data_IF_111352402509
#
_entry.id   IF_111352402509
#
_cell.length_a   1.000
_cell.length_b   1.000
_cell.length_c   1.000
_cell.angle_alpha   90.00
_cell.angle_beta   90.00
_cell.angle_gamma   90.00
#
_symmetry.space_group_name_H-M   'P 1'
#
loop_
_entity.id
_entity.type
_entity.pdbx_description
1 polymer ?
#
# COMPACT_ATOMS: atom_id res chain seq x y z
N UNK A 1 13.36 -2.05 22.84
CA UNK A 1 14.18 -2.11 22.27
C UNK A 1 13.84 -2.41 21.03
N UNK A 2 13.74 -2.05 19.97
CA UNK A 2 13.68 -2.36 18.56
C UNK A 2 14.96 -3.72 18.10
N UNK A 3 14.56 -5.05 17.59
CA UNK A 3 15.45 -5.75 17.60
C UNK A 3 16.54 -5.49 16.10
N UNK A 4 15.95 -4.86 15.40
CA UNK A 4 16.01 -4.71 13.85
C UNK A 4 15.18 -3.80 13.36
N UNK A 5 15.69 -2.99 12.21
CA UNK A 5 14.50 -2.21 11.62
C UNK A 5 14.18 -3.14 9.80
N UNK A 6 13.01 -2.76 9.45
CA UNK A 6 12.17 -2.93 8.16
C UNK A 6 12.02 -1.61 7.83
N UNK A 7 11.99 -1.46 6.24
CA UNK A 7 12.50 -0.23 5.46
C UNK A 7 11.11 -0.47 4.32
N UNK A 8 9.91 0.02 4.02
CA UNK A 8 9.11 -0.37 3.17
C UNK A 8 9.32 0.71 2.39
N UNK A 9 9.72 0.96 0.67
CA UNK A 9 10.50 1.43 -0.03
C UNK A 9 9.22 1.23 -1.51
N UNK A 10 8.47 2.99 -1.79
CA UNK A 10 8.09 2.49 -2.81
C UNK A 10 8.07 3.90 -3.78
N UNK A 11 7.68 3.92 -5.39
CA UNK A 11 7.36 5.08 -5.51
C UNK A 11 6.24 5.79 -5.72
N UNK A 12 5.07 4.99 -4.72
CA UNK A 12 3.52 5.36 -4.41
C UNK A 12 3.54 5.87 -3.33
N UNK A 13 2.42 5.25 -2.48
CA UNK A 13 2.10 5.66 -1.51
C UNK A 13 2.91 5.22 -0.01
N UNK A 14 3.54 3.75 -0.70
CA UNK A 14 3.93 2.58 0.14
C UNK A 14 3.02 1.81 0.63
N UNK A 15 1.92 2.07 0.68
CA UNK A 15 0.53 1.08 1.72
C UNK A 15 0.93 -0.30 0.88
N UNK A 16 0.93 -0.70 -0.42
CA UNK A 16 1.17 -2.04 -0.50
C UNK A 16 2.25 -2.56 -0.24
N UNK A 17 3.35 -2.21 -0.41
CA UNK A 17 4.76 -2.79 0.63
C UNK A 17 4.71 -3.11 1.95
N UNK A 18 3.92 -2.18 2.69
CA UNK A 18 3.84 -2.26 4.56
C UNK A 18 2.87 -3.06 4.84
N UNK A 19 1.83 -3.17 4.27
CA UNK A 19 0.72 -4.38 4.28
C UNK A 19 1.19 -5.29 3.67
N UNK A 20 1.43 -5.87 2.81
CA UNK A 20 1.81 -7.16 2.53
C UNK A 20 3.04 -7.76 3.25
N UNK A 21 4.25 -6.92 3.61
CA UNK A 21 5.82 -7.16 4.15
C UNK A 21 4.98 -7.48 5.82
N UNK A 22 4.35 -6.90 6.30
CA UNK A 22 3.85 -7.12 7.73
C UNK A 22 3.16 -7.77 7.63
N UNK A 23 2.31 -8.46 6.79
CA UNK A 23 1.53 -9.97 6.55
C UNK A 23 2.78 -11.22 6.69
N UNK A 24 3.71 -11.05 5.76
CA UNK A 24 4.64 -11.73 6.09
C UNK A 24 5.82 -11.92 7.81
N UNK A 25 6.10 -10.60 7.94
CA UNK A 25 6.67 -10.58 9.28
C UNK A 25 6.03 -11.37 10.31
N UNK A 26 4.71 -11.12 10.33
CA UNK A 26 3.65 -11.79 11.34
C UNK A 26 3.91 -13.12 11.75
N UNK A 27 4.52 -13.87 10.43
CA UNK A 27 4.87 -15.38 10.79
C UNK A 27 6.28 -15.40 11.98
N UNK A 28 6.81 -14.16 12.31
CA UNK A 28 7.66 -14.12 12.83
C UNK A 28 7.74 -13.49 14.42
N UNK A 29 8.31 -14.17 15.62
CA UNK A 29 7.91 -13.54 16.79
C UNK A 29 9.07 -12.21 17.43
N UNK A 30 9.04 -11.27 16.54
CA UNK A 30 9.91 -10.15 17.28
C UNK A 30 8.97 -8.98 16.93
N UNK A 31 9.31 -7.53 17.24
CA UNK A 31 8.97 -6.23 16.75
C UNK A 31 9.72 -5.54 15.98
N UNK A 32 10.01 -5.36 14.78
CA UNK A 32 10.73 -4.76 14.08
C UNK A 32 10.34 -2.92 14.78
N UNK A 33 11.38 -1.93 14.09
CA UNK A 33 11.28 -0.58 13.87
C UNK A 33 10.68 -0.57 12.42
N UNK A 34 9.45 0.08 12.37
CA UNK A 34 8.96 0.22 10.91
C UNK A 34 9.44 1.61 10.30
N UNK A 35 9.71 1.76 8.75
CA UNK A 35 10.12 3.11 7.96
C UNK A 35 9.88 2.58 7.13
N UNK A 36 8.61 3.74 6.69
CA UNK A 36 7.81 3.97 5.11
C UNK A 36 8.53 4.96 4.75
N UNK A 37 8.96 4.67 3.64
CA UNK A 37 9.56 5.70 2.28
C UNK A 37 8.73 5.44 1.30
N UNK A 38 7.36 6.51 1.05
CA UNK A 38 6.98 6.70 0.17
C UNK A 38 7.43 7.62 -1.09
N UNK A 39 7.19 7.66 -2.21
CA UNK A 39 7.20 8.83 -3.72
C UNK A 39 8.95 8.64 -3.98
N UNK A 40 9.46 7.49 -4.01
CA UNK A 40 10.86 7.26 -4.07
C UNK A 40 10.50 6.85 -5.61
N UNK A 41 10.67 8.05 -6.61
CA UNK A 41 10.47 8.38 -8.02
C UNK A 41 11.58 8.93 -8.40
N UNK A 42 12.63 9.72 -8.24
CA UNK A 42 13.86 9.75 -8.53
C UNK A 42 15.07 8.94 -7.99
N UNK A 43 16.42 9.10 -8.87
CA UNK A 43 17.08 8.42 -8.40
C UNK A 43 17.72 8.94 -7.31
N UNK A 44 17.75 10.37 -7.39
CA UNK A 44 18.44 10.99 -6.12
C UNK A 44 18.12 10.33 -4.89
N UNK A 45 16.22 10.37 -4.69
CA UNK A 45 15.83 9.76 -3.58
C UNK A 45 16.54 8.18 -3.69
N UNK A 46 16.19 7.49 -4.35
CA UNK A 46 16.85 6.15 -4.42
C UNK A 46 18.41 6.51 -3.70
N UNK A 47 19.38 7.25 -3.94
CA UNK A 47 20.80 7.36 -3.20
C UNK A 47 19.93 7.72 -1.78
N UNK A 48 19.16 8.60 -2.04
CA UNK A 48 18.89 8.54 0.07
C UNK A 48 18.75 7.64 0.80
N UNK A 49 17.73 6.74 0.09
CA UNK A 49 17.26 5.57 0.56
C UNK A 49 18.21 4.95 1.07
N UNK A 50 19.53 4.68 0.29
CA UNK A 50 20.44 3.85 0.08
C UNK A 50 21.60 4.24 1.10
N UNK A 51 21.85 5.51 1.71
CA UNK A 51 22.46 6.24 2.61
C UNK A 51 21.71 5.92 3.96
N UNK A 52 20.41 6.10 3.82
CA UNK A 52 19.21 5.80 5.11
C UNK A 52 19.85 4.44 5.78
N UNK A 53 19.27 3.41 5.36
CA UNK A 53 19.46 1.77 4.86
C UNK A 53 20.76 1.49 5.34
N UNK A 54 22.05 1.76 4.77
CA UNK A 54 23.23 1.74 5.31
C UNK A 54 23.69 1.96 6.22
N UNK A 55 23.32 3.38 7.20
CA UNK A 55 23.67 4.22 8.62
C UNK A 55 23.25 3.00 8.89
N UNK A 56 21.54 2.82 8.96
CA UNK A 56 21.16 2.16 10.16
C UNK A 56 21.84 0.70 9.94
N UNK A 57 22.07 0.14 9.11
CA UNK A 57 23.17 -0.98 8.91
C UNK A 57 24.31 -1.14 10.10
N UNK A 58 24.66 0.59 9.95
CA UNK A 58 25.97 0.30 10.66
C UNK A 58 25.76 0.56 11.97
N UNK A 59 24.54 1.39 12.22
CA UNK A 59 24.33 1.98 13.86
C UNK A 59 23.63 0.75 15.25
N UNK A 60 22.87 -0.06 14.12
CA UNK A 60 21.97 -1.30 14.49
C UNK A 60 22.89 -2.45 14.78
N UNK A 61 23.92 -2.42 13.95
CA UNK A 61 24.76 -3.70 13.96
C UNK A 61 24.28 -5.09 13.21
N UNK A 62 22.99 -4.63 12.84
CA UNK A 62 22.33 -6.38 12.11
C UNK A 62 21.99 -5.26 10.85
N UNK A 63 21.57 -6.46 9.65
CA UNK A 63 21.25 -6.11 8.06
C UNK A 63 19.96 -5.85 8.51
N UNK A 64 19.56 -4.41 7.69
CA UNK A 64 18.02 -4.22 7.76
C UNK A 64 17.26 -5.15 6.94
N UNK A 65 15.58 -5.60 7.09
CA UNK A 65 15.09 -6.07 5.38
C UNK A 65 14.46 -4.79 5.19
N UNK A 66 14.33 -4.81 3.91
CA UNK A 66 14.08 -3.85 3.09
C UNK A 66 12.60 -4.34 2.18
N UNK A 67 11.25 -4.20 2.13
CA UNK A 67 10.73 -4.49 1.06
C UNK A 67 10.41 -3.66 0.22
N UNK A 68 10.49 -3.52 -1.10
CA UNK A 68 10.13 -2.72 -2.17
C UNK A 68 9.16 -3.05 -3.41
N UNK A 69 8.32 -2.14 -4.19
CA UNK A 69 7.29 -2.00 -5.04
C UNK A 69 8.12 -1.14 -5.87
N UNK A 70 9.20 -0.42 -6.32
CA UNK A 70 9.48 0.12 -6.87
C UNK A 70 9.22 -0.84 -8.76
N UNK A 71 8.82 0.32 -9.62
CA UNK A 71 8.35 -0.72 -10.97
C UNK A 71 9.78 0.03 -12.04
N UNK A 72 10.26 1.82 -11.41
CA UNK A 72 10.93 2.20 -12.29
C UNK A 72 12.82 1.11 -12.35
N UNK A 73 13.15 1.04 -13.30
CA UNK A 73 14.65 -0.13 -13.63
C UNK A 73 15.65 0.65 -12.69
N UNK A 74 15.36 2.05 -13.32
CA UNK A 74 16.71 2.99 -12.88
C UNK A 74 16.79 3.01 -11.68
N UNK A 75 15.64 3.52 -10.85
CA UNK A 75 15.62 3.81 -9.35
C UNK A 75 15.89 1.76 -8.40
N UNK A 76 15.20 1.39 -8.91
CA UNK A 76 15.43 0.00 -8.49
C UNK A 76 16.67 -0.28 -8.23
N UNK A 77 17.64 -0.07 -9.61
CA UNK A 77 19.18 -0.57 -10.26
C UNK A 77 19.96 0.09 -8.77
N UNK A 78 19.46 1.55 -8.37
CA UNK A 78 20.23 2.33 -7.62
C UNK A 78 20.15 1.47 -6.27
N UNK A 79 18.96 1.00 -5.96
CA UNK A 79 18.85 0.21 -4.55
C UNK A 79 19.33 -0.76 -4.77
N UNK A 80 19.53 -1.94 -5.50
CA UNK A 80 20.14 -3.13 -5.53
C UNK A 80 21.57 -3.09 -5.65
N UNK A 81 22.30 -2.03 -5.99
CA UNK A 81 23.04 -1.65 -6.23
C UNK A 81 24.34 -1.41 -5.00
N UNK A 82 23.48 -0.39 -4.23
CA UNK A 82 23.86 0.54 -3.30
C UNK A 82 23.46 -0.01 -1.99
N UNK A 83 22.10 -0.55 -1.87
CA UNK A 83 21.56 -1.37 -0.65
C UNK A 83 22.54 -2.46 0.49
N UNK A 84 22.95 -2.27 1.33
CA UNK A 84 23.56 -3.31 1.95
C UNK A 84 22.62 -3.93 2.97
N UNK A 85 21.04 -3.96 2.94
CA UNK A 85 19.72 -4.01 3.61
C UNK A 85 19.62 -5.85 2.81
N UNK A 86 18.93 -6.43 3.60
CA UNK A 86 17.85 -7.87 2.59
C UNK A 86 17.26 -7.31 1.39
N UNK A 87 17.47 -7.02 0.32
CA UNK A 87 16.16 -6.73 -0.45
C UNK A 87 15.41 -7.43 -0.77
N UNK A 88 13.66 -7.18 -0.82
CA UNK A 88 12.58 -8.06 -1.34
C UNK A 88 12.17 -7.20 -2.05
N UNK A 89 12.17 -7.17 -3.20
CA UNK A 89 11.81 -6.82 -4.52
C UNK A 89 10.26 -7.65 -4.91
N UNK A 90 9.04 -7.14 -4.28
CA UNK A 90 7.84 -7.52 -4.74
C UNK A 90 7.38 -7.66 -5.92
N UNK A 91 7.82 -6.62 -6.75
CA UNK A 91 7.28 -7.21 -8.19
C UNK A 91 8.30 -7.74 -8.79
N UNK A 92 9.52 -8.40 -9.02
CA UNK A 92 10.66 -8.71 -9.36
C UNK A 92 10.38 -10.63 -8.90
N UNK A 93 9.98 -10.34 -7.55
CA UNK A 93 9.74 -12.21 -7.06
C UNK A 93 8.28 -12.47 -7.49
N UNK A 94 7.21 -11.67 -7.37
CA UNK A 94 5.83 -12.48 -7.69
C UNK A 94 5.20 -11.83 -9.11
N UNK A 95 5.32 -10.61 -9.17
CA UNK A 95 5.04 -10.32 -11.07
C UNK A 95 5.66 -10.84 -12.07
N UNK A 96 6.63 -11.12 -11.97
CA UNK A 96 7.43 -11.35 -12.74
C UNK A 96 7.44 -12.80 -13.35
N UNK A 97 7.17 -14.02 -12.42
CA UNK A 97 6.45 -15.33 -13.00
C UNK A 97 4.89 -15.38 -13.18
N UNK A 98 4.17 -14.41 -12.60
CA UNK A 98 2.83 -13.76 -13.29
C UNK A 98 2.80 -13.62 -14.76
N UNK A 99 3.79 -12.88 -15.58
CA UNK A 99 4.12 -12.16 -16.82
C UNK A 99 4.32 -13.63 -17.58
N UNK A 100 5.22 -13.92 -17.04
CA UNK A 100 5.55 -15.19 -17.86
C UNK A 100 4.19 -16.53 -18.17
N UNK A 101 3.63 -16.93 -16.62
CA UNK A 101 2.44 -17.34 -16.97
C UNK A 101 1.29 -17.03 -17.83
N UNK A 102 0.90 -15.79 -17.64
CA UNK A 102 -0.23 -14.81 -18.16
C UNK A 102 0.48 -14.66 -19.47
N UNK A 103 1.69 -15.06 -20.13
CA UNK A 103 1.92 -14.40 -21.38
C UNK A 103 1.91 -13.03 -21.88
N UNK A 104 1.62 -11.76 -20.80
CA UNK A 104 1.43 -10.75 -20.95
C UNK A 104 2.58 -9.83 -19.99
N UNK A 105 3.48 -8.97 -20.53
CA UNK A 105 3.85 -8.10 -19.65
C UNK A 105 3.11 -6.89 -18.82
N UNK A 106 3.27 -6.84 -16.97
CA UNK A 106 3.00 -6.08 -16.61
C UNK A 106 2.81 -4.39 -16.83
N UNK A 107 2.17 -3.76 -16.88
CA UNK A 107 1.71 -2.06 -17.21
C UNK A 107 3.06 -1.62 -16.33
N UNK A 108 3.82 -2.21 -15.78
CA UNK A 108 5.09 -1.30 -15.36
C UNK A 108 5.17 -0.15 -15.01
N UNK A 109 4.14 1.06 -14.60
CA UNK A 109 4.36 2.28 -15.17
C UNK A 109 3.83 2.43 -13.38
N UNK A 110 4.49 3.81 -12.81
CA UNK A 110 4.22 4.40 -11.53
C UNK A 110 3.21 5.30 -11.82
N UNK A 111 2.19 4.95 -11.45
CA UNK A 111 1.18 6.37 -11.06
C UNK A 111 -0.29 5.99 -12.23
N UNK A 112 -0.05 5.00 -13.20
CA UNK A 112 -1.40 4.28 -13.65
C UNK A 112 -2.33 3.38 -13.07
N UNK A 113 -2.60 4.37 -11.85
CA UNK A 113 -4.31 3.96 -11.83
C UNK A 113 -4.85 4.46 -13.21
N UNK A 114 -5.58 3.82 -14.26
CA UNK A 114 -5.91 4.47 -15.16
C UNK A 114 -6.45 6.05 -14.20
N UNK A 115 -6.93 7.02 -15.25
CA UNK A 115 -7.41 8.64 -14.43
C UNK A 115 -8.97 7.50 -13.33
N UNK A 116 -8.38 7.32 -11.92
CA UNK A 116 -9.19 7.18 -10.95
C UNK A 116 -10.62 7.37 -11.15
N UNK A 117 -11.08 8.49 -11.95
CA UNK A 117 -12.33 9.86 -11.88
C UNK A 117 -12.86 9.13 -13.21
N UNK A 118 -12.05 8.14 -14.30
CA UNK A 118 -12.76 7.21 -15.50
C UNK A 118 -13.29 6.01 -15.22
N UNK A 119 -13.04 5.35 -14.14
CA UNK A 119 -12.96 3.90 -13.48
C UNK A 119 -14.67 3.97 -13.01
N UNK A 120 -15.79 3.50 -13.73
CA UNK A 120 -16.74 3.49 -13.25
C UNK A 120 -16.81 2.84 -11.80
N UNK A 121 -16.06 1.73 -11.46
CA UNK A 121 -16.02 1.41 -9.94
C UNK A 121 -15.81 2.76 -9.24
N UNK A 122 -14.92 3.51 -9.24
CA UNK A 122 -14.47 4.49 -8.65
C UNK A 122 -15.60 5.42 -9.01
N UNK A 123 -16.41 5.74 -9.48
CA UNK A 123 -17.78 6.51 -9.74
C UNK A 123 -18.81 5.86 -9.22
N UNK A 124 -18.93 4.62 -9.07
CA UNK A 124 -19.80 3.94 -8.20
C UNK A 124 -19.45 3.61 -6.96
N UNK A 125 -18.04 3.95 -6.36
CA UNK A 125 -17.60 4.12 -5.03
C UNK A 125 -18.33 5.68 -4.71
N UNK A 126 -17.90 6.60 -5.43
CA UNK A 126 -18.30 8.09 -4.94
C UNK A 126 -19.87 7.84 -4.55
N UNK A 127 -20.33 7.47 -5.91
CA UNK A 127 -22.42 7.56 -5.59
C UNK A 127 -22.69 6.79 -4.30
N UNK A 128 -22.19 5.79 -4.33
CA UNK A 128 -22.24 4.87 -2.92
C UNK A 128 -21.93 5.85 -1.88
N UNK A 129 -21.06 6.63 -1.62
CA UNK A 129 -20.57 7.41 -0.51
C UNK A 129 -21.16 8.34 -0.25
N UNK A 130 -22.19 9.36 -1.10
CA UNK A 130 -23.03 9.99 -1.48
C UNK A 130 -24.12 9.72 -1.20
N UNK A 131 -24.47 8.32 -1.70
CA UNK A 131 -25.93 8.00 -0.93
C UNK A 131 -25.61 7.85 0.41
N UNK A 132 -24.61 7.26 0.98
CA UNK A 132 -24.54 6.62 2.06
C UNK A 132 -24.25 8.02 3.30
N UNK A 133 -23.87 9.17 2.73
CA UNK A 133 -23.71 10.48 3.81
C UNK A 133 -24.71 11.06 3.68
N UNK A 134 -25.68 11.08 2.30
CA UNK A 134 -27.12 11.91 2.90
C UNK A 134 -28.17 11.26 3.47
N UNK A 135 -28.55 9.49 3.90
CA UNK A 135 -29.13 9.06 4.26
C UNK A 135 -28.77 8.12 5.81
N UNK A 136 -27.31 8.94 6.14
CA UNK A 136 -27.05 8.16 7.33
C UNK A 136 -27.43 8.53 8.73
N UNK A 137 -28.21 9.52 8.92
CA UNK A 137 -29.05 9.94 9.58
C UNK A 137 -30.33 9.97 9.73
N UNK A 138 -30.96 8.87 9.03
CA UNK A 138 -32.18 8.23 8.85
C UNK A 138 -33.80 9.04 8.93
N UNK A 139 -33.13 10.07 8.96
CA UNK A 139 -34.44 11.02 8.77
C UNK A 139 -35.29 11.19 7.91
N UNK A 140 -34.90 10.41 6.18
CA UNK A 140 -35.59 10.31 4.45
C UNK A 140 -35.80 8.84 4.69
N UNK A 141 -36.86 8.33 4.50
CA UNK A 141 -37.23 7.23 4.16
C UNK A 141 -37.14 7.17 2.09
N UNK A 142 -36.70 8.27 1.69
CA UNK A 142 -36.90 8.18 0.19
C UNK A 142 -35.50 7.44 -0.17
N UNK A 143 -35.82 6.97 -1.20
CA UNK A 143 -34.63 6.19 -2.04
C UNK A 143 -34.84 5.03 -1.09
N UNK A 144 -34.71 4.74 -0.10
CA UNK A 144 -34.46 3.25 0.53
C UNK A 144 -34.30 1.99 -0.10
N UNK A 145 -35.15 1.85 -1.33
CA UNK A 145 -35.60 0.48 -2.13
C UNK A 145 -34.73 0.81 -2.60
N UNK A 146 -33.50 1.26 -3.09
CA UNK A 146 -32.39 1.86 -3.94
C UNK A 146 -31.19 1.08 -2.85
N UNK A 147 -30.87 1.17 -1.58
CA UNK A 147 -30.08 0.85 -0.80
C UNK A 147 -29.77 -0.81 -1.18
N UNK A 148 -28.31 -0.90 -1.55
CA UNK A 148 -27.71 -2.51 -1.74
C UNK A 148 -27.98 -3.30 0.11
N UNK A 149 -27.63 -2.37 1.17
CA UNK A 149 -27.30 -2.70 2.64
C UNK A 149 -28.08 -1.64 2.97
N UNK A 150 -28.91 -2.04 4.19
CA UNK A 150 -29.59 -1.10 5.36
C UNK A 150 -28.83 -1.75 6.84
N UNK A 151 -28.14 -0.84 7.51
CA UNK A 151 -27.97 -1.16 8.66
C UNK A 151 -28.91 -0.59 10.35
N UNK A 152 -29.23 -2.05 10.31
CA UNK A 152 -30.10 -1.39 11.86
C UNK A 152 -29.61 -1.81 12.84
N UNK A 153 -30.10 -0.46 14.20
CA UNK A 153 -29.36 -0.77 15.38
C UNK A 153 -29.58 0.29 16.12
N UNK A 154 -29.33 0.09 17.46
CA UNK A 154 -29.78 1.39 18.27
C UNK A 154 -28.64 2.65 17.92
N UNK A 155 -29.07 3.61 18.51
CA UNK A 155 -28.49 4.97 18.86
C UNK A 155 -26.83 4.43 19.26
N UNK A 156 -25.73 4.90 18.50
CA UNK A 156 -24.47 4.95 18.67
C UNK A 156 -23.56 3.39 19.05
N UNK A 157 -24.64 2.33 17.93
CA UNK A 157 -24.24 1.02 17.29
C UNK A 157 -22.84 1.20 16.24
N UNK A 158 -22.56 2.09 16.09
CA UNK A 158 -21.44 2.74 14.74
C UNK A 158 -22.25 2.38 13.71
N UNK A 159 -23.44 2.44 13.11
CA UNK A 159 -23.83 2.64 11.84
C UNK A 159 -23.34 3.74 10.67
N UNK A 160 -22.58 5.14 11.30
CA UNK A 160 -22.19 5.90 10.24
C UNK A 160 -20.82 5.15 9.82
N UNK A 161 -20.10 5.06 11.10
CA UNK A 161 -18.61 4.21 10.26
C UNK A 161 -18.82 3.53 9.51
N UNK A 162 -19.80 2.43 9.69
CA UNK A 162 -19.95 0.90 8.99
C UNK A 162 -20.60 1.22 7.50
N UNK A 163 -21.90 2.38 7.64
CA UNK A 163 -22.21 2.71 6.02
C UNK A 163 -21.03 3.49 4.84
N UNK A 164 -20.55 4.14 5.66
CA UNK A 164 -19.12 4.84 4.98
C UNK A 164 -17.43 3.90 4.54
N UNK A 165 -17.84 2.50 5.51
CA UNK A 165 -16.78 1.70 5.10
C UNK A 165 -17.38 0.89 4.15
N UNK A 166 -18.82 0.81 4.20
CA UNK A 166 -19.25 -0.04 3.22
C UNK A 166 -19.48 0.78 1.75
N UNK A 167 -19.69 1.75 1.81
CA UNK A 167 -19.82 2.55 0.23
C UNK A 167 -18.26 3.11 -0.44
#
# INVERSE_FOLDING_TARGET
MHTRTVFFISDGTGITAETFGNAILAQFEFKPRHVRLPFIDSVDKAHQVVRQVNHTAEVEGKKPVVFTTLVNVEILRVIEEGCKGMLLDMFGTFVRPLEIELGMTSNHRVGRFSDISKSKEYNDRIEAINFSLAHDDGQSNRDLQSADVILVGVSRSGKTPTSLYLA
#
